data_IF_992695060210
#
_entry.id   IF_992695060210
#
_cell.length_a   1.000
_cell.length_b   1.000
_cell.length_c   1.000
_cell.angle_alpha   90.00
_cell.angle_beta   90.00
_cell.angle_gamma   90.00
#
_symmetry.space_group_name_H-M   'P 1'
#
loop_
_entity.id
_entity.type
_entity.pdbx_description
1 polymer ?
#
# COMPACT_ATOMS: atom_id res chain seq x y z
N UNK A 1 -39.49 46.65 -22.72
CA UNK A 1 -38.90 46.09 -23.96
C UNK A 1 -37.33 46.41 -23.91
N UNK A 2 -36.22 46.56 -24.12
CA UNK A 2 -36.01 45.26 -24.30
C UNK A 2 -34.28 45.37 -23.26
N UNK A 3 -34.43 44.32 -22.57
CA UNK A 3 -32.91 43.92 -22.09
C UNK A 3 -32.29 43.09 -22.96
N UNK A 4 -30.89 43.58 -23.47
CA UNK A 4 -30.00 42.64 -23.92
C UNK A 4 -28.44 43.50 -24.38
N UNK A 5 -27.73 42.44 -24.15
CA UNK A 5 -26.16 42.81 -24.03
C UNK A 5 -25.62 43.22 -23.61
N UNK A 6 -25.36 42.00 -22.07
CA UNK A 6 -24.36 42.51 -21.25
C UNK A 6 -24.17 41.03 -20.81
N UNK A 7 -24.14 39.80 -21.90
CA UNK A 7 -23.55 38.52 -21.40
C UNK A 7 -22.62 37.51 -22.12
N UNK A 8 -21.50 38.19 -23.41
CA UNK A 8 -20.79 38.02 -24.28
C UNK A 8 -19.85 37.58 -24.30
N UNK A 9 -18.89 37.88 -23.12
CA UNK A 9 -17.38 37.54 -23.46
C UNK A 9 -16.94 36.62 -21.78
N UNK A 10 -17.37 37.18 -20.54
CA UNK A 10 -17.04 36.55 -19.57
C UNK A 10 -17.39 35.21 -19.49
N UNK A 11 -18.80 34.86 -19.62
CA UNK A 11 -19.12 33.93 -19.46
C UNK A 11 -18.88 32.89 -20.50
N UNK A 12 -18.46 33.12 -21.61
CA UNK A 12 -17.81 32.34 -22.52
C UNK A 12 -16.62 31.65 -22.13
N UNK A 13 -15.50 32.56 -21.74
CA UNK A 13 -14.40 32.15 -21.65
C UNK A 13 -14.41 31.08 -19.73
N UNK A 14 -15.32 31.39 -19.26
CA UNK A 14 -15.77 30.54 -18.03
C UNK A 14 -16.30 29.11 -18.60
N UNK A 15 -16.95 29.28 -19.44
CA UNK A 15 -17.27 27.48 -19.73
C UNK A 15 -15.98 27.25 -20.35
N UNK A 16 -15.38 27.83 -20.96
CA UNK A 16 -14.02 27.14 -21.97
C UNK A 16 -13.04 26.50 -20.86
N UNK A 17 -12.87 27.50 -19.89
CA UNK A 17 -12.29 26.61 -18.51
C UNK A 17 -12.50 25.65 -18.04
N UNK A 18 -14.17 25.22 -17.88
CA UNK A 18 -14.86 24.41 -17.48
C UNK A 18 -14.63 22.83 -17.71
N UNK A 19 -13.98 22.91 -19.42
CA UNK A 19 -13.68 21.60 -19.95
C UNK A 19 -12.35 21.40 -19.63
N UNK A 20 -11.75 21.73 -18.82
CA UNK A 20 -10.73 21.03 -18.05
C UNK A 20 -10.70 20.00 -16.73
N UNK A 21 -12.08 19.76 -16.67
CA UNK A 21 -12.41 18.57 -15.52
C UNK A 21 -12.00 17.25 -16.54
N UNK A 22 -11.07 17.35 -17.54
CA UNK A 22 -10.37 15.64 -18.07
C UNK A 22 -9.22 15.31 -17.74
N UNK A 23 -9.60 15.63 -16.43
CA UNK A 23 -8.29 14.65 -16.00
C UNK A 23 -9.09 13.18 -15.20
N UNK A 24 -9.83 13.09 -16.76
CA UNK A 24 -10.27 11.26 -16.40
C UNK A 24 -9.69 10.34 -16.28
N UNK A 25 -8.97 10.25 -15.55
CA UNK A 25 -7.33 9.42 -15.06
C UNK A 25 -7.91 8.75 -13.32
N UNK A 26 -8.65 9.40 -12.50
CA UNK A 26 -8.92 9.02 -11.26
C UNK A 26 -8.61 7.21 -11.25
N UNK A 27 -9.65 6.92 -12.08
CA UNK A 27 -9.80 5.42 -12.09
C UNK A 27 -8.57 4.58 -12.14
N UNK A 28 -7.85 4.77 -13.23
CA UNK A 28 -6.36 4.13 -13.71
C UNK A 28 -5.31 3.92 -12.47
N UNK A 29 -5.43 5.33 -12.21
CA UNK A 29 -4.25 5.97 -10.85
C UNK A 29 -4.81 5.40 -10.03
N UNK A 30 -6.13 5.64 -9.20
CA UNK A 30 -6.47 4.76 -7.86
C UNK A 30 -6.53 3.35 -7.70
N UNK A 31 -6.88 2.42 -9.64
CA UNK A 31 -6.26 1.36 -9.99
C UNK A 31 -5.45 0.65 -9.42
N UNK A 32 -4.19 1.69 -9.89
CA UNK A 32 -2.37 1.28 -9.92
C UNK A 32 -2.37 1.48 -8.37
N UNK A 33 -2.59 2.02 -7.63
CA UNK A 33 -2.75 2.68 -6.16
C UNK A 33 -3.44 1.63 -5.33
N UNK A 34 -4.19 1.14 -5.49
CA UNK A 34 -5.33 0.13 -4.83
C UNK A 34 -4.52 -1.43 -5.31
N UNK A 35 -3.87 -1.81 -6.42
CA UNK A 35 -3.02 -3.13 -6.93
C UNK A 35 -1.39 -3.19 -6.17
N UNK A 36 -0.82 -1.42 -5.85
CA UNK A 36 0.08 -1.54 -5.11
C UNK A 36 0.03 -1.81 -3.74
N UNK A 37 -1.42 -1.03 -3.19
CA UNK A 37 -1.88 -1.24 -1.63
C UNK A 37 -2.47 -2.54 -1.08
N UNK A 38 -2.96 -3.39 -2.07
CA UNK A 38 -3.60 -4.15 -1.83
C UNK A 38 -3.23 -5.79 -2.49
N UNK A 39 -2.61 -5.93 -3.38
CA UNK A 39 -1.36 -6.83 -3.90
C UNK A 39 -0.76 -7.64 -2.55
N UNK A 40 -1.01 -6.78 -1.55
CA UNK A 40 -0.53 -8.05 -0.14
C UNK A 40 -1.63 -9.44 0.24
N UNK A 41 -2.34 -8.93 0.42
CA UNK A 41 -4.12 -9.50 0.90
C UNK A 41 -5.33 -9.96 0.22
N UNK A 42 -4.90 -10.63 -0.91
CA UNK A 42 -5.68 -11.70 -1.69
C UNK A 42 -5.33 -12.79 -1.09
N UNK A 43 -6.70 -13.18 -0.15
CA UNK A 43 -6.40 -14.42 0.52
C UNK A 43 -7.19 -15.67 -0.34
N UNK A 44 -6.48 -15.78 -1.80
CA UNK A 44 -6.43 -17.32 -2.35
C UNK A 44 -5.14 -18.12 -1.82
N UNK A 45 -5.30 -19.60 -1.78
CA UNK A 45 -4.14 -20.60 -1.26
C UNK A 45 -3.56 -20.10 -2.87
N UNK A 46 -2.81 -18.90 -2.99
CA UNK A 46 -1.64 -18.99 -4.20
C UNK A 46 -0.76 -19.95 -3.02
N UNK A 47 0.09 -20.33 -4.20
CA UNK A 47 0.99 -21.51 -4.32
C UNK A 47 2.30 -20.41 -3.24
N UNK A 48 2.28 -20.59 -2.07
CA UNK A 48 3.71 -19.46 -1.13
C UNK A 48 4.39 -19.52 -2.08
N UNK A 49 5.01 -20.79 -2.98
CA UNK A 49 6.32 -20.39 -3.28
C UNK A 49 6.41 -19.99 -4.63
N UNK A 50 5.37 -19.72 -5.28
CA UNK A 50 5.05 -18.52 -6.44
C UNK A 50 5.12 -17.12 -6.51
N UNK A 51 4.99 -17.11 -5.00
CA UNK A 51 4.81 -15.56 -4.42
C UNK A 51 5.87 -14.53 -5.11
N UNK A 52 5.98 -12.87 -5.17
CA UNK A 52 7.28 -12.47 -5.07
C UNK A 52 8.11 -12.53 -3.59
N UNK A 53 9.69 -12.26 -3.85
CA UNK A 53 9.93 -12.42 -2.68
C UNK A 53 9.65 -11.48 -1.26
N UNK A 54 9.39 -10.11 -1.66
CA UNK A 54 8.95 -9.62 -0.60
C UNK A 54 7.49 -10.22 -0.21
N UNK A 55 6.47 -10.59 -1.08
CA UNK A 55 5.41 -10.95 -0.36
C UNK A 55 5.82 -12.21 0.55
N UNK A 56 6.65 -12.95 -0.07
CA UNK A 56 6.84 -14.44 0.40
C UNK A 56 7.45 -14.46 1.98
N UNK A 57 8.21 -13.29 2.29
CA UNK A 57 8.73 -12.80 3.23
C UNK A 57 7.77 -12.60 4.79
N UNK A 58 7.12 -11.51 3.77
CA UNK A 58 5.93 -10.70 4.81
C UNK A 58 5.22 -11.73 5.55
N UNK A 59 4.94 -12.75 4.82
CA UNK A 59 4.13 -13.81 5.33
C UNK A 59 4.49 -15.22 5.98
N UNK A 60 5.50 -14.92 5.62
CA UNK A 60 6.09 -16.37 6.23
C UNK A 60 6.73 -15.63 7.75
N UNK A 61 8.10 -15.68 7.29
CA UNK A 61 8.88 -15.33 8.61
C UNK A 61 9.09 -13.94 9.20
N UNK A 62 8.82 -12.82 8.42
CA UNK A 62 8.98 -11.49 8.66
C UNK A 62 8.16 -10.84 10.38
N UNK A 63 6.94 -11.75 10.04
CA UNK A 63 6.27 -11.78 11.57
C UNK A 63 6.60 -12.02 13.00
N UNK A 64 7.39 -13.13 12.90
CA UNK A 64 7.80 -13.80 13.91
C UNK A 64 9.41 -13.18 14.10
N UNK A 65 9.96 -12.36 12.87
CA UNK A 65 11.61 -12.13 13.15
C UNK A 65 11.28 -10.57 13.93
N UNK A 66 10.11 -9.79 13.67
CA UNK A 66 9.90 -8.23 14.14
C UNK A 66 9.64 -8.89 15.73
N UNK A 67 8.97 -9.67 16.14
CA UNK A 67 8.18 -9.90 17.58
C UNK A 67 9.70 -10.27 18.43
N UNK A 68 10.68 -11.42 17.94
CA UNK A 68 11.81 -11.67 18.41
C UNK A 68 12.81 -10.38 18.62
N UNK A 69 13.01 -9.88 17.25
CA UNK A 69 13.56 -8.91 17.72
C UNK A 69 13.62 -7.61 18.59
N UNK A 70 12.18 -7.19 19.16
CA UNK A 70 11.69 -6.45 19.71
C UNK A 70 12.19 -7.38 21.48
N UNK A 71 11.94 -8.54 21.73
CA UNK A 71 12.66 -9.17 22.53
C UNK A 71 13.89 -8.95 23.15
N UNK A 72 14.82 -9.32 21.90
CA UNK A 72 16.50 -8.73 21.56
C UNK A 72 16.90 -7.78 21.90
N UNK A 73 15.50 -6.15 21.43
CA UNK A 73 16.61 -4.86 21.94
C UNK A 73 16.41 -4.38 23.13
N UNK A 74 14.75 -5.10 24.03
CA UNK A 74 14.35 -5.33 24.97
C UNK A 74 15.51 -5.69 26.09
N UNK A 75 16.06 -7.09 26.35
CA UNK A 75 16.96 -7.80 27.17
C UNK A 75 18.47 -7.83 26.63
N UNK A 76 18.98 -7.45 25.65
CA UNK A 76 20.44 -7.34 25.20
C UNK A 76 20.81 -8.11 25.47
N UNK A 77 20.94 -9.41 25.25
CA UNK A 77 21.36 -10.69 25.78
C UNK A 77 22.84 -10.66 25.00
N UNK A 78 23.94 -11.38 25.19
CA UNK A 78 25.62 -11.08 25.56
C UNK A 78 25.28 -11.72 23.88
N UNK A 79 24.66 -12.71 23.64
CA UNK A 79 24.63 -14.22 22.40
C UNK A 79 23.38 -13.18 21.65
N UNK A 80 23.04 -11.98 20.70
CA UNK A 80 21.77 -11.62 20.52
C UNK A 80 21.30 -12.90 19.07
N UNK A 81 22.24 -13.40 18.64
CA UNK A 81 21.76 -14.72 17.18
C UNK A 81 21.56 -15.79 17.82
N UNK A 82 22.20 -16.23 18.57
CA UNK A 82 21.38 -16.93 19.42
C UNK A 82 20.28 -17.38 20.12
N UNK A 83 20.32 -16.05 20.82
CA UNK A 83 19.00 -16.05 21.68
C UNK A 83 18.00 -15.88 20.28
N UNK A 84 17.94 -15.16 19.59
CA UNK A 84 16.78 -14.97 18.56
C UNK A 84 16.55 -16.59 17.55
N UNK A 85 17.50 -16.84 17.40
CA UNK A 85 17.25 -18.67 17.14
C UNK A 85 16.38 -19.59 17.86
N UNK A 86 17.04 -19.37 19.00
CA UNK A 86 16.42 -20.24 20.21
C UNK A 86 14.78 -19.84 20.38
N UNK A 87 14.52 -18.74 20.58
CA UNK A 87 13.40 -17.63 20.36
C UNK A 87 12.35 -18.39 18.92
N UNK A 88 12.69 -18.25 17.73
CA UNK A 88 12.18 -18.38 17.03
C UNK A 88 11.76 -19.96 16.75
N UNK A 89 12.80 -20.94 17.07
CA UNK A 89 12.82 -22.29 16.98
C UNK A 89 11.04 -22.93 18.09
N UNK A 90 11.37 -21.74 19.01
CA UNK A 90 10.41 -22.32 20.19
C UNK A 90 8.73 -21.29 20.12
N UNK A 91 9.03 -20.17 19.10
CA UNK A 91 7.54 -19.44 18.76
C UNK A 91 7.34 -20.02 17.50
N UNK A 92 7.87 -20.83 16.29
CA UNK A 92 7.65 -20.73 15.08
C UNK A 92 6.43 -21.47 15.08
N UNK A 93 5.61 -21.49 14.11
CA UNK A 93 4.42 -22.20 13.97
C UNK A 93 4.74 -23.38 13.13
N UNK A 94 4.28 -25.03 13.85
CA UNK A 94 4.93 -25.78 13.19
C UNK A 94 4.24 -26.42 12.22
#
# INVERSE_FOLDING_TARGET
MNAGVAESTIERAISGICELDSVSQSKDIEDAIHYHRNAGYTQEKENIQSLPLRSYLDISVVPILIEGLKVVAKERPPNPTEFLGIYLLKNGRK
#
